data_IF_325612511545
#
_entry.id   IF_325612511545
#
_cell.length_a   1.000
_cell.length_b   1.000
_cell.length_c   1.000
_cell.angle_alpha   90.00
_cell.angle_beta   90.00
_cell.angle_gamma   90.00
#
_symmetry.space_group_name_H-M   'P 1'
#
loop_
_entity.id
_entity.type
_entity.pdbx_description
1 polymer ?
#
# COMPACT_ATOMS: atom_id res chain seq x y z
N UNK A 1 6.44 27.99 -44.78
CA UNK A 1 5.84 28.43 -43.55
C UNK A 1 6.88 29.35 -42.72
N UNK A 2 6.96 30.26 -41.78
CA UNK A 2 7.52 30.63 -40.93
C UNK A 2 8.14 29.95 -39.79
N UNK A 3 9.39 29.70 -39.34
CA UNK A 3 9.93 29.09 -38.17
C UNK A 3 9.22 29.71 -36.77
N UNK A 4 8.46 31.06 -36.75
CA UNK A 4 7.48 31.29 -35.53
C UNK A 4 6.10 30.23 -35.22
N UNK A 5 5.55 29.88 -36.79
CA UNK A 5 4.70 28.77 -36.74
C UNK A 5 4.54 28.31 -36.50
N UNK A 6 5.85 27.04 -36.71
CA UNK A 6 6.42 26.25 -36.10
C UNK A 6 6.36 25.43 -34.83
N UNK A 7 7.21 26.83 -33.96
CA UNK A 7 7.37 27.00 -32.86
C UNK A 7 6.19 26.99 -31.93
N UNK A 8 5.11 27.89 -32.40
CA UNK A 8 3.89 27.68 -31.47
C UNK A 8 3.44 26.38 -32.00
N UNK A 9 2.89 25.99 -33.16
CA UNK A 9 2.34 24.61 -33.21
C UNK A 9 3.11 23.09 -32.26
N UNK A 10 4.96 23.66 -32.29
CA UNK A 10 5.43 22.44 -31.49
C UNK A 10 5.16 23.02 -29.75
N UNK A 11 4.47 24.23 -29.51
CA UNK A 11 4.48 24.44 -28.36
C UNK A 11 3.01 23.88 -27.74
N UNK A 12 2.19 23.62 -28.94
CA UNK A 12 0.45 23.20 -28.83
C UNK A 12 0.98 21.92 -28.54
N UNK A 13 1.75 21.29 -29.38
CA UNK A 13 1.47 19.29 -29.22
C UNK A 13 2.28 19.04 -27.98
N UNK A 14 2.93 20.19 -27.15
CA UNK A 14 3.94 19.41 -26.06
C UNK A 14 3.12 19.98 -24.88
N UNK A 15 1.88 21.31 -25.19
CA UNK A 15 1.32 21.53 -23.76
C UNK A 15 -0.06 20.31 -24.24
N UNK A 16 -0.67 19.87 -25.06
CA UNK A 16 -1.58 19.04 -25.41
C UNK A 16 -0.73 17.22 -24.82
N UNK A 17 0.48 17.33 -25.16
CA UNK A 17 0.97 15.82 -24.59
C UNK A 17 1.11 16.13 -22.97
N UNK A 18 1.70 16.80 -22.53
CA UNK A 18 1.87 17.20 -20.96
C UNK A 18 0.15 16.87 -20.29
N UNK A 19 -0.59 17.51 -21.19
CA UNK A 19 -1.83 17.77 -19.96
C UNK A 19 -2.66 15.72 -20.55
N UNK A 20 -2.35 15.64 -21.22
CA UNK A 20 -2.73 13.59 -21.97
C UNK A 20 -1.90 13.18 -20.76
N UNK A 21 -0.60 13.32 -20.51
CA UNK A 21 -0.28 12.16 -19.34
C UNK A 21 -0.89 12.90 -17.77
N UNK A 22 -0.78 14.32 -17.39
CA UNK A 22 -1.24 15.20 -15.97
C UNK A 22 -3.13 13.71 -16.08
N UNK A 23 -3.78 13.65 -17.47
CA UNK A 23 -5.25 12.36 -16.95
C UNK A 23 -5.29 11.28 -16.60
N UNK A 24 -3.79 10.80 -17.83
CA UNK A 24 -3.60 9.41 -17.24
C UNK A 24 -2.90 9.24 -16.35
N UNK A 25 -2.23 9.86 -15.60
CA UNK A 25 -1.63 9.73 -13.68
C UNK A 25 -2.93 9.69 -13.78
N UNK A 26 -3.70 10.77 -13.58
CA UNK A 26 -5.13 10.65 -12.50
C UNK A 26 -6.01 9.22 -12.78
N UNK A 27 -5.91 8.89 -14.03
CA UNK A 27 -6.58 7.96 -13.91
C UNK A 27 -5.78 6.43 -13.41
N UNK A 28 -4.48 6.28 -13.41
CA UNK A 28 -4.26 5.32 -12.55
C UNK A 28 -4.32 5.34 -11.49
N UNK A 29 -4.33 6.61 -10.80
CA UNK A 29 -5.34 6.85 -9.11
C UNK A 29 -5.69 6.46 -8.70
N UNK A 30 -7.18 6.77 -9.45
CA UNK A 30 -8.36 6.55 -9.31
C UNK A 30 -8.62 4.78 -9.54
N UNK A 31 -7.99 4.28 -10.57
CA UNK A 31 -7.90 2.90 -10.85
C UNK A 31 -7.85 2.24 -9.75
N UNK A 32 -6.17 2.24 -8.85
CA UNK A 32 -5.59 2.10 -8.00
C UNK A 32 -6.42 2.13 -6.52
N UNK A 33 -6.64 3.16 -6.45
CA UNK A 33 -7.84 3.07 -5.22
C UNK A 33 -9.36 2.52 -5.62
N UNK A 34 -9.48 2.63 -6.54
CA UNK A 34 -10.98 1.66 -6.13
C UNK A 34 -10.68 0.18 -6.61
N UNK A 35 -9.28 -0.36 -6.96
CA UNK A 35 -8.80 -1.65 -6.71
C UNK A 35 -8.34 -2.01 -5.20
N UNK A 36 -7.71 -1.22 -4.49
CA UNK A 36 -7.94 -0.94 -2.93
C UNK A 36 -9.08 -1.31 -2.12
N UNK A 37 -9.92 -0.99 -2.87
CA UNK A 37 -11.21 -0.63 -1.85
C UNK A 37 -11.79 -1.47 -1.72
N UNK A 38 -11.80 -2.75 -3.12
CA UNK A 38 -12.37 -3.79 -3.50
C UNK A 38 -11.53 -4.86 -2.41
N UNK A 39 -11.05 -4.73 -1.74
CA UNK A 39 -9.81 -6.01 -1.23
C UNK A 39 -10.27 -6.25 -0.07
N UNK A 40 -10.93 -7.32 0.51
CA UNK A 40 -11.22 -7.66 2.13
C UNK A 40 -10.31 -7.00 2.80
N UNK A 41 -10.69 -6.22 3.77
CA UNK A 41 -9.13 -5.68 4.29
C UNK A 41 -8.24 -6.90 5.38
N UNK A 42 -9.71 -8.16 5.89
CA UNK A 42 -9.16 -9.03 6.95
C UNK A 42 -9.74 -9.99 6.11
N UNK A 43 -8.41 -10.91 6.00
CA UNK A 43 -8.49 -12.85 5.37
C UNK A 43 -7.99 -13.67 6.14
N UNK A 44 -8.44 -14.95 6.28
CA UNK A 44 -8.16 -15.71 7.25
C UNK A 44 -6.98 -15.58 7.03
N UNK A 45 -6.07 -16.62 8.39
CA UNK A 45 -5.02 -16.82 8.57
C UNK A 45 -4.56 -18.15 7.36
N UNK A 46 -4.85 -19.22 6.80
CA UNK A 46 -5.00 -19.73 5.95
C UNK A 46 -4.55 -18.84 4.51
N UNK A 47 -5.15 -17.89 4.53
CA UNK A 47 -5.57 -16.79 3.30
C UNK A 47 -3.64 -16.31 2.92
N UNK A 48 -3.88 -15.77 4.85
CA UNK A 48 -2.55 -15.26 5.28
C UNK A 48 -0.83 -16.09 4.61
N UNK A 49 -1.58 -17.44 5.04
CA UNK A 49 -0.44 -17.98 4.47
C UNK A 49 0.22 -18.31 3.17
N UNK A 50 -1.17 -18.79 2.44
CA UNK A 50 -0.78 -18.68 0.86
C UNK A 50 -0.31 -17.40 0.07
N UNK A 51 -0.83 -16.40 0.64
CA UNK A 51 -0.39 -14.51 0.08
C UNK A 51 1.53 -14.95 0.23
N UNK A 52 1.67 -15.13 1.48
CA UNK A 52 3.16 -15.08 2.07
C UNK A 52 4.09 -16.06 1.64
N UNK A 53 3.20 -17.29 0.86
CA UNK A 53 3.58 -18.42 0.31
C UNK A 53 4.50 -19.06 1.77
N UNK A 54 4.01 -18.97 2.81
CA UNK A 54 4.77 -19.97 3.98
C UNK A 54 3.92 -20.53 5.16
N UNK A 55 4.93 -21.27 5.41
CA UNK A 55 4.31 -22.43 7.20
C UNK A 55 3.44 -21.42 7.74
N UNK A 56 2.77 -21.97 8.56
CA UNK A 56 2.34 -21.60 9.77
C UNK A 56 3.44 -20.70 11.14
N UNK A 57 4.47 -21.83 11.58
CA UNK A 57 5.74 -21.62 11.81
C UNK A 57 6.14 -20.41 11.46
N UNK A 58 6.34 -20.67 10.03
CA UNK A 58 7.30 -18.74 9.82
C UNK A 58 6.11 -17.48 10.05
N UNK A 59 4.82 -17.90 9.72
CA UNK A 59 4.21 -16.52 10.30
C UNK A 59 4.45 -16.31 11.47
N UNK A 60 4.43 -17.31 12.14
CA UNK A 60 4.53 -16.54 13.69
C UNK A 60 5.79 -16.14 13.80
N UNK A 61 7.01 -16.55 13.46
CA UNK A 61 8.55 -15.80 13.41
C UNK A 61 8.04 -14.46 12.57
N UNK A 62 7.24 -14.39 11.67
CA UNK A 62 7.60 -13.01 11.01
C UNK A 62 6.88 -12.18 12.52
N UNK A 63 6.13 -12.54 13.29
CA UNK A 63 6.06 -11.75 14.42
C UNK A 63 7.14 -11.55 15.43
N UNK A 64 8.28 -12.11 15.59
CA UNK A 64 9.26 -12.08 16.21
C UNK A 64 9.88 -11.05 15.84
N UNK A 65 10.18 -9.93 17.01
CA UNK A 65 11.42 -8.82 16.47
C UNK A 65 12.72 -9.18 16.50
N UNK A 66 13.20 -10.44 17.56
CA UNK A 66 14.57 -10.68 16.70
C UNK A 66 14.39 -11.28 15.83
N UNK A 67 13.94 -11.94 15.39
CA UNK A 67 14.01 -12.97 14.02
C UNK A 67 14.30 -12.04 12.37
N UNK A 68 13.25 -10.51 12.80
CA UNK A 68 12.73 -9.71 11.60
C UNK A 68 14.29 -8.81 12.06
N UNK A 69 14.63 -8.40 13.18
CA UNK A 69 16.01 -7.45 13.08
C UNK A 69 17.00 -8.31 12.41
N UNK A 70 16.84 -9.72 12.30
CA UNK A 70 18.53 -10.29 12.21
C UNK A 70 18.41 -10.13 10.55
N UNK A 71 16.99 -10.01 9.88
CA UNK A 71 17.17 -10.09 8.73
C UNK A 71 16.73 -8.80 8.36
N UNK A 72 16.91 -7.57 8.81
CA UNK A 72 16.87 -6.49 8.60
C UNK A 72 15.47 -5.94 7.66
N UNK A 73 14.14 -6.79 8.50
CA UNK A 73 12.99 -6.60 8.50
C UNK A 73 12.35 -6.34 9.86
N UNK A 74 11.51 -5.41 9.38
CA UNK A 74 9.86 -4.58 10.39
C UNK A 74 9.37 -6.38 10.52
N UNK A 75 8.71 -6.49 11.60
CA UNK A 75 7.93 -7.28 12.43
C UNK A 75 6.76 -7.13 12.04
N UNK A 76 5.90 -8.13 11.63
CA UNK A 76 4.35 -8.28 11.84
C UNK A 76 3.79 -7.80 12.77
N UNK A 77 3.19 -6.93 13.35
CA UNK A 77 2.41 -6.07 14.19
C UNK A 77 1.03 -6.89 14.53
N UNK A 78 1.05 -7.27 15.74
CA UNK A 78 -0.52 -7.55 16.30
C UNK A 78 -1.32 -6.13 16.88
N UNK A 79 -2.30 -6.36 16.46
CA UNK A 79 -3.22 -5.42 15.76
C UNK A 79 -3.33 -4.40 14.99
N UNK A 80 -2.25 -4.85 14.01
CA UNK A 80 -1.97 -3.55 13.41
C UNK A 80 -2.31 -5.16 11.54
N UNK A 81 -1.28 -5.92 11.96
CA UNK A 81 -1.06 -7.15 10.69
C UNK A 81 -2.30 -8.20 10.68
N UNK A 82 -2.88 -8.26 12.24
CA UNK A 82 -3.55 -9.13 12.80
C UNK A 82 -4.47 -9.08 13.85
N UNK A 83 -5.97 -9.22 14.29
CA UNK A 83 -6.54 -8.76 15.33
C UNK A 83 -5.57 -9.37 16.24
N UNK A 84 -6.09 -8.86 17.49
CA UNK A 84 -5.60 -9.37 18.87
C UNK A 84 -6.80 -10.09 18.82
N UNK A 85 -7.92 -9.74 19.03
CA UNK A 85 -8.76 -11.05 19.56
C UNK A 85 -8.75 -12.13 18.03
N UNK A 86 -9.63 -13.42 18.77
CA UNK A 86 -10.17 -14.36 17.91
C UNK A 86 -11.72 -14.48 17.35
N UNK A 87 -11.53 -14.99 16.43
CA UNK A 87 -10.70 -15.84 15.08
C UNK A 87 -9.45 -14.50 15.10
N UNK A 88 -8.40 -15.16 14.71
CA UNK A 88 -7.15 -14.15 14.05
C UNK A 88 -7.65 -13.97 12.48
N UNK A 89 -7.44 -12.97 12.45
CA UNK A 89 -7.87 -12.51 11.19
C UNK A 89 -6.10 -11.42 10.90
N UNK A 90 -6.14 -11.50 9.23
CA UNK A 90 -4.73 -10.38 9.01
C UNK A 90 -5.18 -9.78 7.75
N UNK A 91 -4.52 -8.50 8.01
CA UNK A 91 -4.79 -7.24 6.89
C UNK A 91 -3.57 -7.75 6.13
N UNK A 92 -4.74 -8.07 4.50
CA UNK A 92 -4.53 -8.53 3.72
C UNK A 92 -3.44 -7.47 2.82
N UNK A 93 -4.34 -6.10 2.97
CA UNK A 93 -3.70 -5.21 2.54
C UNK A 93 -1.66 -4.98 2.95
N UNK A 94 -1.74 -4.90 3.98
CA UNK A 94 -0.66 -4.53 5.08
C UNK A 94 0.05 -5.78 4.96
N UNK A 95 -0.37 -7.31 4.53
CA UNK A 95 0.59 -8.09 4.34
C UNK A 95 1.64 -8.24 3.42
N UNK A 96 0.76 -7.32 2.03
CA UNK A 96 1.56 -7.85 0.84
C UNK A 96 2.26 -6.32 0.76
N UNK A 97 1.96 -5.27 1.11
CA UNK A 97 3.14 -4.14 1.27
C UNK A 97 4.18 -4.30 2.46
N UNK A 98 3.66 -5.45 3.17
CA UNK A 98 5.00 -6.16 3.92
C UNK A 98 5.63 -7.24 3.31
N UNK A 99 5.31 -7.76 2.64
CA UNK A 99 5.84 -8.72 1.62
C UNK A 99 7.04 -7.55 0.81
N UNK A 100 6.43 -6.72 0.58
CA UNK A 100 7.26 -5.86 -0.56
C UNK A 100 8.19 -4.89 -0.49
N UNK A 101 8.08 -4.24 1.05
CA UNK A 101 8.82 -3.39 1.87
C UNK A 101 9.20 -3.45 3.09
N UNK A 102 9.09 -4.86 3.62
CA UNK A 102 9.72 -5.45 4.50
C UNK A 102 11.09 -4.90 5.20
N UNK A 103 11.95 -5.03 4.09
CA UNK A 103 13.44 -4.00 4.30
C UNK A 103 13.48 -2.91 4.16
N UNK A 104 12.55 -2.05 3.95
CA UNK A 104 12.08 -0.46 4.08
C UNK A 104 11.44 0.05 4.78
N UNK A 105 11.94 0.37 6.27
CA UNK A 105 11.07 0.82 7.48
C UNK A 105 10.10 1.77 6.96
N UNK A 106 10.58 2.56 6.30
CA UNK A 106 10.15 4.41 6.27
C UNK A 106 8.75 3.76 4.97
N UNK A 107 9.10 2.86 3.91
CA UNK A 107 7.81 2.54 2.98
C UNK A 107 6.79 2.10 4.17
N UNK A 108 6.86 1.05 4.67
CA UNK A 108 6.30 0.20 5.20
C UNK A 108 5.46 0.91 6.38
N UNK A 109 6.01 1.76 7.31
CA UNK A 109 5.39 2.65 7.71
C UNK A 109 4.18 3.50 7.65
N UNK A 110 4.71 3.78 6.45
CA UNK A 110 3.86 4.96 5.59
C UNK A 110 2.48 4.34 5.42
N UNK A 111 2.55 2.95 4.72
CA UNK A 111 1.36 1.51 4.31
C UNK A 111 0.71 1.44 5.58
N UNK A 112 1.27 1.26 6.57
CA UNK A 112 0.28 1.69 8.31
C UNK A 112 -0.19 2.84 8.15
N UNK A 113 0.62 3.76 8.14
CA UNK A 113 -0.34 5.28 8.29
C UNK A 113 -1.24 5.08 7.54
N UNK A 114 -1.38 5.30 6.10
CA UNK A 114 -2.00 5.45 4.97
C UNK A 114 -3.69 4.30 5.82
N UNK A 115 -3.03 2.88 5.90
CA UNK A 115 -4.36 2.33 6.27
C UNK A 115 -4.89 2.92 7.45
N UNK A 116 -4.16 3.06 8.78
CA UNK A 116 -4.40 3.05 9.86
C UNK A 116 -5.73 4.84 9.99
N UNK A 117 -5.05 6.10 8.74
CA UNK A 117 -5.92 7.15 8.32
C UNK A 117 -7.30 6.33 7.69
N UNK A 118 -7.28 5.65 7.18
CA UNK A 118 -8.80 5.24 6.53
C UNK A 118 -10.06 4.40 7.63
N UNK A 119 -9.07 3.94 8.68
CA UNK A 119 -9.85 3.31 9.93
C UNK A 119 -10.80 4.33 10.85
N UNK A 120 -12.32 4.65 10.90
CA UNK A 120 -13.28 5.18 10.96
C UNK A 120 -12.74 5.97 12.59
N UNK A 121 -12.47 4.82 12.96
CA UNK A 121 -12.27 5.26 14.32
C UNK A 121 -10.96 6.86 14.70
N UNK A 122 -10.08 6.52 13.54
CA UNK A 122 -9.36 7.39 13.25
C UNK A 122 -9.85 8.79 12.52
N UNK A 123 -10.47 8.68 11.96
CA UNK A 123 -11.37 10.08 11.21
C UNK A 123 -11.64 11.33 11.93
N UNK A 124 -12.70 10.44 13.30
CA UNK A 124 -13.36 11.06 14.23
C UNK A 124 -11.95 11.41 14.94
N UNK A 125 -10.97 11.16 14.78
CA UNK A 125 -9.89 12.12 16.15
C UNK A 125 -8.89 13.62 15.30
N UNK A 126 -9.90 13.59 13.76
CA UNK A 126 -9.17 14.74 13.57
C UNK A 126 -10.34 15.76 13.41
N UNK A 127 -11.41 15.77 13.99
CA UNK A 127 -12.66 16.75 13.82
C UNK A 127 -12.58 17.72 15.32
N UNK A 128 -11.51 17.81 16.15
CA UNK A 128 -11.48 18.64 17.40
C UNK A 128 -9.76 19.22 17.65
#
# INVERSE_FOLDING_TARGET
MDNAQILTEIRGLLEDSSRQMAEMRQEILALREQVESKRPDWISKQQALELLGVSDRTLERYHSADYCQRQGWTPLIKGVHSTIARPVRFNGPLLEDWLINRSNHRLHQKAIARWQNRLPSYQKRKVN
#
